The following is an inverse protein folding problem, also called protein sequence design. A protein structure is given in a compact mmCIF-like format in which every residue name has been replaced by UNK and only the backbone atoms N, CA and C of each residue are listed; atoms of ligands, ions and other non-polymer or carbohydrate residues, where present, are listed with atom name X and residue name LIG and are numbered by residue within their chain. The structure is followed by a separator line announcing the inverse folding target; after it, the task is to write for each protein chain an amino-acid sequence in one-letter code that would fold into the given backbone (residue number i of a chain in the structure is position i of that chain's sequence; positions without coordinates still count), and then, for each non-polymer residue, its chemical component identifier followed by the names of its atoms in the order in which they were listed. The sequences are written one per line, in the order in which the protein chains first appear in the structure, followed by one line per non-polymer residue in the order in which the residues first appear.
data_IF_847417081306
#
_entry.id   IF_847417081306
#
_cell.length_a   1.000
_cell.length_b   1.000
_cell.length_c   1.000
_cell.angle_alpha   90.00
_cell.angle_beta   90.00
_cell.angle_gamma   90.00
#
_symmetry.space_group_name_H-M   'P 1'
#
loop_
_entity.id
_entity.type
_entity.pdbx_description
1 polymer ?
#
# COMPACT_ATOMS: atom_id res chain seq x y z
N UNK A 1 27.29 20.22 14.98
CA UNK A 1 26.06 20.27 15.54
C UNK A 1 25.62 18.78 15.87
N UNK A 2 24.99 18.71 17.19
CA UNK A 2 24.72 17.26 17.55
C UNK A 2 22.96 17.15 16.05
N UNK A 3 23.58 15.85 15.40
CA UNK A 3 22.46 15.33 15.00
C UNK A 3 21.95 14.23 15.41
N UNK A 4 20.65 14.48 16.13
CA UNK A 4 19.54 13.58 17.04
C UNK A 4 19.19 12.39 15.66
N UNK A 5 19.08 11.11 16.29
CA UNK A 5 19.35 10.62 15.05
C UNK A 5 17.23 10.25 15.09
N UNK A 6 16.67 10.42 14.09
CA UNK A 6 15.22 10.68 13.95
C UNK A 6 14.37 9.92 14.79
N UNK A 7 13.72 10.03 15.26
CA UNK A 7 12.57 8.75 15.73
C UNK A 7 11.05 8.87 14.94
N UNK A 8 11.55 7.71 14.43
CA UNK A 8 10.33 7.48 13.55
C UNK A 8 8.73 6.48 14.46
N UNK A 9 9.27 6.13 15.48
CA UNK A 9 8.47 5.32 16.08
C UNK A 9 6.76 5.68 15.96
N UNK A 10 5.82 6.45 16.14
CA UNK A 10 5.38 7.05 16.02
C UNK A 10 4.43 7.52 14.32
N UNK A 11 5.34 7.20 13.41
CA UNK A 11 4.74 7.11 11.81
C UNK A 11 3.97 5.76 11.60
N UNK A 12 3.19 5.81 10.59
CA UNK A 12 2.57 4.93 9.77
C UNK A 12 2.70 5.53 8.29
N UNK A 13 2.62 4.09 7.80
CA UNK A 13 2.64 4.33 6.60
C UNK A 13 1.81 3.33 5.56
N UNK A 14 0.90 3.52 4.60
CA UNK A 14 0.26 2.22 3.85
C UNK A 14 0.68 2.44 2.29
N UNK A 15 0.87 0.86 2.22
CA UNK A 15 1.42 0.98 0.46
C UNK A 15 -0.10 0.30 -0.33
N UNK A 16 -0.19 1.33 -1.47
CA UNK A 16 -1.00 0.73 -1.82
C UNK A 16 -0.97 0.02 -3.53
N UNK A 17 -1.46 -1.03 -3.32
CA UNK A 17 -0.34 -1.97 -4.84
C UNK A 17 -1.70 -1.60 -5.69
N UNK A 18 -1.32 -1.00 -6.70
CA UNK A 18 -2.25 -0.78 -7.94
C UNK A 18 -2.46 -1.48 -9.43
N UNK A 19 -1.22 -2.34 -9.14
CA UNK A 19 -1.15 -3.90 -10.02
C UNK A 19 -1.87 -4.34 -10.49
N UNK A 20 -2.14 -4.34 -12.12
CA UNK A 20 -3.32 -4.83 -12.52
C UNK A 20 -3.21 -6.56 -12.77
N UNK A 21 -2.61 -7.61 -12.00
CA UNK A 21 -2.19 -8.78 -11.96
C UNK A 21 -3.14 -9.41 -10.96
N UNK A 22 -4.16 -10.61 -11.31
CA UNK A 22 -4.90 -11.26 -10.51
C UNK A 22 -4.00 -11.74 -8.97
N UNK A 23 -3.09 -12.37 -9.27
CA UNK A 23 -2.29 -13.30 -8.90
C UNK A 23 -1.25 -12.24 -7.89
N UNK A 24 -1.49 -11.86 -7.28
CA UNK A 24 -0.19 -10.79 -6.52
C UNK A 24 1.33 -11.58 -6.61
N UNK A 25 0.95 -13.10 -6.44
CA UNK A 25 2.87 -13.47 -6.13
C UNK A 25 3.32 -13.02 -7.49
N UNK A 26 2.74 -12.01 -8.64
CA UNK A 26 3.26 -12.29 -9.90
C UNK A 26 3.81 -10.77 -10.13
N UNK A 27 3.57 -9.66 -9.01
CA UNK A 27 3.48 -8.62 -8.68
C UNK A 27 4.85 -8.08 -8.60
N UNK A 28 5.53 -7.51 -10.09
CA UNK A 28 6.76 -6.86 -9.21
C UNK A 28 6.70 -5.34 -8.89
N UNK A 29 5.26 -4.91 -8.61
CA UNK A 29 5.42 -3.61 -7.78
C UNK A 29 5.55 -3.85 -5.91
N UNK A 30 5.09 -5.50 -5.97
CA UNK A 30 5.08 -5.94 -4.41
C UNK A 30 6.27 -6.03 -4.06
N UNK A 31 7.59 -6.92 -4.57
CA UNK A 31 8.90 -6.97 -4.50
C UNK A 31 9.52 -5.76 -4.02
N UNK A 32 9.03 -4.51 -5.23
CA UNK A 32 9.84 -3.37 -4.36
C UNK A 32 9.30 -2.65 -3.20
N UNK A 33 7.69 -2.67 -2.90
CA UNK A 33 7.18 -2.35 -2.14
C UNK A 33 7.43 -3.08 -0.48
N UNK A 34 7.94 -4.19 -0.64
CA UNK A 34 8.07 -5.05 0.42
C UNK A 34 9.48 -4.71 1.05
N UNK A 35 10.70 -4.55 0.00
CA UNK A 35 11.95 -3.90 0.35
C UNK A 35 11.54 -2.75 1.00
N UNK A 36 10.86 -1.96 0.63
CA UNK A 36 11.03 -0.04 1.31
C UNK A 36 10.51 -0.49 2.30
N UNK A 37 9.19 -0.87 2.68
CA UNK A 37 8.30 -1.12 4.18
C UNK A 37 9.39 -2.27 4.73
N UNK A 38 10.36 -2.99 4.83
CA UNK A 38 11.04 -3.54 5.58
C UNK A 38 11.83 -2.37 6.48
N UNK A 39 12.34 -1.53 5.07
CA UNK A 39 13.44 -0.54 6.03
C UNK A 39 12.57 0.65 6.86
N UNK A 40 11.45 0.77 6.22
CA UNK A 40 10.49 1.81 7.56
C UNK A 40 9.91 0.46 8.53
N UNK A 41 10.10 -0.49 8.50
CA UNK A 41 9.75 -1.36 10.09
C UNK A 41 10.72 -1.81 10.34
N UNK A 42 11.76 -1.51 10.15
CA UNK A 42 13.17 -1.15 10.79
C UNK A 42 13.26 0.12 11.43
N UNK A 43 12.87 1.28 11.05
CA UNK A 43 13.17 1.98 11.75
C UNK A 43 12.04 2.41 13.13
N UNK A 44 11.41 1.58 12.99
CA UNK A 44 9.96 1.62 13.78
C UNK A 44 8.76 2.22 13.29
N UNK A 45 8.81 2.19 12.23
CA UNK A 45 7.08 3.12 11.28
C UNK A 45 6.73 1.52 11.25
N UNK A 46 5.04 1.73 11.66
CA UNK A 46 4.17 0.74 11.10
C UNK A 46 3.80 0.79 9.88
N UNK A 47 3.98 -0.31 9.30
CA UNK A 47 3.68 -0.13 7.96
C UNK A 47 2.44 -1.30 7.37
N UNK A 48 1.61 -1.18 6.31
CA UNK A 48 0.82 -1.60 5.94
C UNK A 48 0.32 -1.62 4.63
N UNK A 49 0.00 -2.48 3.90
CA UNK A 49 -0.29 -2.78 2.55
C UNK A 49 -1.89 -3.06 1.92
N UNK A 50 -1.93 -2.69 0.80
CA UNK A 50 -3.46 -2.34 0.46
C UNK A 50 -3.15 -3.53 -0.86
N UNK A 51 -3.39 -4.44 -1.61
CA UNK A 51 -3.93 -4.34 -3.08
C UNK A 51 -5.18 -4.03 -3.37
N UNK A 52 -5.11 -3.54 -4.21
CA UNK A 52 -6.01 -2.27 -4.65
C UNK A 52 -7.11 -3.19 -5.52
N UNK A 53 -6.34 -4.57 -5.82
CA UNK A 53 -7.16 -5.05 -7.08
C UNK A 53 -8.63 -6.78 -5.82
N UNK A 54 -8.42 -6.47 -4.38
CA UNK A 54 -8.85 -7.51 -3.54
C UNK A 54 -9.72 -6.58 -2.99
N UNK A 55 -10.18 -5.48 -3.43
CA UNK A 55 -11.19 -4.37 -2.86
C UNK A 55 -12.03 -4.85 -4.24
N UNK A 56 -13.65 -4.83 -3.61
CA UNK A 56 -14.65 -3.91 -4.62
C UNK A 56 -14.58 -2.29 -4.86
N UNK A 57 -13.88 -1.93 -5.90
CA UNK A 57 -13.70 -0.06 -6.15
C UNK A 57 -14.46 0.44 -7.50
N UNK A 58 -15.40 0.83 -7.25
CA UNK A 58 -15.98 1.80 -8.21
C UNK A 58 -15.24 2.03 -9.28
N UNK A 59 -15.47 2.51 -10.74
CA UNK A 59 -14.68 2.99 -11.83
C UNK A 59 -14.70 4.99 -11.10
N UNK A 60 -14.12 5.39 -11.58
CA UNK A 60 -13.89 6.83 -11.60
C UNK A 60 -15.35 7.66 -12.59
N UNK A 61 -15.24 9.05 -12.30
CA UNK A 61 -16.38 9.86 -13.17
C UNK A 61 -17.51 9.19 -12.72
N UNK A 62 -18.43 8.42 -11.77
CA UNK A 62 -19.96 8.08 -11.46
C UNK A 62 -19.74 8.88 -10.36
N UNK A 63 -21.19 8.86 -10.37
CA UNK A 63 -21.90 10.22 -8.68
C UNK A 63 -21.90 9.45 -7.22
N UNK A 64 -22.50 8.64 -7.76
CA UNK A 64 -21.92 7.15 -6.65
C UNK A 64 -21.80 5.71 -6.81
N UNK A 65 -20.60 5.25 -7.04
CA UNK A 65 -19.97 4.14 -7.50
C UNK A 65 -20.52 2.73 -6.13
N UNK A 66 -21.06 2.77 -5.22
CA UNK A 66 -20.84 1.83 -4.40
C UNK A 66 -21.81 0.88 -4.79
N UNK A 67 -22.34 0.41 -5.84
CA UNK A 67 -22.65 -1.14 -6.38
C UNK A 67 -22.35 -1.26 -7.73
N UNK A 68 -21.28 -0.43 -7.91
CA UNK A 68 -20.68 -0.29 -9.78
C UNK A 68 -19.23 -0.28 -9.44
N UNK A 69 -18.79 -1.27 -8.35
CA UNK A 69 -17.50 -1.89 -8.22
C UNK A 69 -17.22 -3.01 -9.26
N UNK A 70 -15.60 -3.52 -9.96
CA UNK A 70 -15.36 -4.48 -10.57
C UNK A 70 -16.02 -5.72 -9.17
N UNK A 71 -16.46 -7.01 -9.44
CA UNK A 71 -16.71 -8.29 -9.11
C UNK A 71 -15.59 -8.69 -9.07
N UNK A 72 -15.11 -9.52 -7.78
CA UNK A 72 -13.93 -10.38 -7.37
C UNK A 72 -13.88 -11.76 -8.74
#
# INVERSE_FOLDING_TARGET
MDKSTPDFTNLKALFINCSIKKDKTKSHTQTLMDKVSAIMDAQGVHTEHIYALDHTIAFGMIKDGKDEGLAD
#
